data_IF_289580709373
#
_entry.id   IF_289580709373
#
_cell.length_a   1.000
_cell.length_b   1.000
_cell.length_c   1.000
_cell.angle_alpha   90.00
_cell.angle_beta   90.00
_cell.angle_gamma   90.00
#
_symmetry.space_group_name_H-M   'P 1'
#
loop_
_entity.id
_entity.type
_entity.pdbx_description
1 polymer ?
#
# COMPACT_ATOMS: atom_id res chain seq x y z
N UNK A 1 -23.44 -4.49 -23.85
CA UNK A 1 -22.62 -3.52 -23.85
C UNK A 1 -22.55 -2.96 -22.10
N UNK A 2 -21.96 -3.21 -21.45
CA UNK A 2 -21.85 -2.89 -19.70
C UNK A 2 -21.43 -1.10 -19.77
N UNK A 3 -22.00 -0.41 -19.52
CA UNK A 3 -21.09 0.78 -19.60
C UNK A 3 -19.81 0.89 -18.35
N UNK A 4 -18.74 1.60 -18.72
CA UNK A 4 -17.35 1.60 -17.82
C UNK A 4 -17.90 2.04 -16.39
N UNK A 5 -18.29 3.22 -16.94
CA UNK A 5 -18.78 3.57 -15.20
C UNK A 5 -19.48 2.92 -14.54
N UNK A 6 -20.66 1.95 -14.92
CA UNK A 6 -21.42 1.26 -14.16
C UNK A 6 -20.78 -0.08 -13.47
N UNK A 7 -19.89 -0.82 -14.35
CA UNK A 7 -18.99 -1.55 -14.12
C UNK A 7 -18.54 -1.35 -12.66
N UNK A 8 -17.43 -0.28 -12.90
CA UNK A 8 -16.51 0.53 -12.05
C UNK A 8 -17.13 0.85 -10.45
N UNK A 9 -18.34 1.17 -10.59
CA UNK A 9 -19.35 1.78 -9.30
C UNK A 9 -19.52 0.59 -8.97
N UNK A 10 -20.23 -0.71 -9.75
CA UNK A 10 -20.53 -1.92 -8.67
C UNK A 10 -19.60 -3.16 -8.07
N UNK A 11 -18.51 -2.96 -9.05
CA UNK A 11 -17.25 -3.62 -8.78
C UNK A 11 -16.56 -2.94 -7.42
N UNK A 12 -16.15 -1.19 -7.29
CA UNK A 12 -15.26 -0.76 -6.47
C UNK A 12 -16.71 -0.91 -4.49
N UNK A 13 -17.81 -0.63 -5.50
CA UNK A 13 -18.61 -1.16 -3.59
C UNK A 13 -18.52 -2.38 -3.53
N UNK A 14 -18.87 -3.33 -4.99
CA UNK A 14 -18.60 -5.10 -3.75
C UNK A 14 -16.96 -4.49 -2.99
N UNK A 15 -15.58 -4.41 -3.85
CA UNK A 15 -14.66 -4.65 -2.86
C UNK A 15 -14.82 -3.87 -1.55
N UNK A 16 -15.30 -2.18 -1.58
CA UNK A 16 -15.45 -1.97 -0.26
C UNK A 16 -16.10 -2.38 0.77
N UNK A 17 -17.46 -3.09 0.16
CA UNK A 17 -18.38 -3.90 1.43
C UNK A 17 -17.31 -5.05 1.45
N UNK A 18 -16.57 -5.93 0.49
CA UNK A 18 -15.81 -7.16 1.71
C UNK A 18 -14.53 -6.65 2.08
N UNK A 19 -13.69 -5.63 1.83
CA UNK A 19 -12.99 -4.78 2.02
C UNK A 19 -13.55 -4.49 3.98
N UNK A 20 -14.59 -3.79 4.01
CA UNK A 20 -14.94 -3.44 5.46
C UNK A 20 -15.26 -4.43 6.76
N UNK A 21 -16.02 -5.76 5.44
CA UNK A 21 -15.80 -6.95 6.59
C UNK A 21 -15.13 -7.60 6.95
N UNK A 22 -14.02 -7.16 6.30
CA UNK A 22 -12.72 -7.81 6.83
C UNK A 22 -11.75 -6.96 7.30
N UNK A 23 -11.71 -5.54 7.47
CA UNK A 23 -11.23 -4.47 8.45
C UNK A 23 -10.86 -5.13 9.46
N UNK A 24 -12.65 -5.31 10.13
CA UNK A 24 -12.72 -5.68 11.92
C UNK A 24 -12.01 -6.26 12.15
N UNK A 25 -11.80 -7.96 11.41
CA UNK A 25 -11.04 -9.27 11.54
C UNK A 25 -9.41 -8.85 11.59
N UNK A 26 -9.15 -7.82 10.82
CA UNK A 26 -7.38 -7.93 10.87
C UNK A 26 -6.49 -7.20 12.02
N UNK A 27 -7.54 -6.11 12.54
CA UNK A 27 -7.25 -5.75 14.03
C UNK A 27 -6.73 -6.56 15.17
N UNK A 28 -7.41 -7.81 14.79
CA UNK A 28 -7.59 -8.41 15.86
C UNK A 28 -6.23 -9.67 15.74
N UNK A 29 -5.74 -9.95 14.42
CA UNK A 29 -4.80 -10.90 14.05
C UNK A 29 -2.99 -10.05 13.99
N UNK A 30 -3.36 -8.58 13.77
CA UNK A 30 -2.59 -8.13 13.97
C UNK A 30 -1.86 -8.09 15.80
N UNK A 31 -2.52 -8.10 16.61
CA UNK A 31 -1.99 -8.52 17.95
C UNK A 31 -1.31 -9.86 17.79
N UNK A 32 -2.36 -10.87 16.91
CA UNK A 32 -1.47 -12.31 17.38
C UNK A 32 -0.23 -12.75 17.00
N UNK A 33 0.19 -11.70 15.39
CA UNK A 33 1.47 -12.03 15.00
C UNK A 33 2.28 -11.45 15.88
N UNK A 34 2.13 -10.77 16.93
CA UNK A 34 3.18 -10.13 17.90
C UNK A 34 3.83 -11.46 18.82
N UNK A 35 3.31 -12.58 18.64
CA UNK A 35 3.52 -13.97 19.62
C UNK A 35 4.77 -14.44 19.84
N UNK A 36 5.25 -14.54 18.14
CA UNK A 36 6.10 -15.83 17.60
C UNK A 36 7.17 -15.44 16.71
N UNK A 37 8.53 -14.69 16.92
CA UNK A 37 9.47 -14.13 16.73
C UNK A 37 10.73 -14.57 17.51
N UNK A 38 11.78 -15.65 16.53
CA UNK A 38 12.65 -16.66 17.96
C UNK A 38 13.70 -15.76 18.14
N UNK A 39 13.91 -14.95 19.68
CA UNK A 39 15.25 -14.85 19.96
C UNK A 39 16.46 -14.18 19.50
N UNK A 40 16.46 -13.80 18.07
CA UNK A 40 17.69 -13.34 17.23
C UNK A 40 17.63 -11.44 17.11
N UNK A 41 18.25 -11.46 18.18
CA UNK A 41 19.56 -9.80 17.83
C UNK A 41 19.64 -10.09 19.17
N UNK A 42 21.55 -9.87 19.51
CA UNK A 42 22.19 -9.46 20.11
C UNK A 42 22.27 -7.91 20.73
N UNK A 43 22.41 -7.27 21.62
CA UNK A 43 22.10 -5.98 22.15
C UNK A 43 22.85 -4.63 20.95
N UNK A 44 21.22 -3.88 20.07
CA UNK A 44 21.31 -3.12 19.86
C UNK A 44 20.05 -2.10 20.38
N UNK A 45 20.91 -0.81 21.06
CA UNK A 45 20.04 0.15 21.62
C UNK A 45 19.28 0.87 20.67
N UNK A 46 18.15 1.18 21.02
CA UNK A 46 16.97 1.78 20.37
C UNK A 46 17.49 3.60 21.28
N UNK A 47 18.13 4.06 22.10
CA UNK A 47 18.78 5.41 22.36
C UNK A 47 18.72 6.56 21.52
N UNK A 48 19.35 6.04 20.10
CA UNK A 48 19.92 6.90 19.52
C UNK A 48 18.40 8.01 18.68
N UNK A 49 17.43 7.36 18.82
CA UNK A 49 16.12 7.77 18.61
C UNK A 49 15.55 8.88 19.37
N UNK A 50 15.35 8.67 20.36
CA UNK A 50 15.29 9.44 21.54
C UNK A 50 15.67 11.18 21.32
N UNK A 51 16.32 10.91 20.46
CA UNK A 51 16.70 12.64 20.20
C UNK A 51 15.67 13.43 19.39
N UNK A 52 14.95 12.58 18.73
CA UNK A 52 14.44 12.68 17.75
C UNK A 52 12.84 12.92 17.84
N UNK A 53 12.65 12.35 19.05
CA UNK A 53 11.26 12.15 19.27
C UNK A 53 10.60 12.77 20.87
N UNK A 54 9.49 13.08 20.93
CA UNK A 54 8.89 13.97 22.08
C UNK A 54 8.57 12.93 22.90
N UNK A 55 8.52 13.64 24.21
CA UNK A 55 8.13 12.55 25.52
C UNK A 55 7.04 11.23 25.42
N UNK A 56 5.99 11.76 24.41
CA UNK A 56 5.25 10.67 23.70
C UNK A 56 5.41 9.87 23.00
N UNK A 57 6.41 10.13 22.49
CA UNK A 57 6.52 9.15 21.25
C UNK A 57 8.09 8.16 21.83
N UNK A 58 8.57 8.83 23.01
CA UNK A 58 9.52 8.06 23.66
C UNK A 58 9.23 7.37 24.78
N UNK A 59 7.64 7.25 25.23
CA UNK A 59 6.99 6.29 25.73
C UNK A 59 6.70 4.98 24.95
N UNK A 60 5.64 5.62 23.86
CA UNK A 60 5.49 4.27 22.87
C UNK A 60 6.56 3.59 22.26
N UNK A 61 8.15 4.47 22.39
CA UNK A 61 9.14 3.00 21.92
C UNK A 61 9.25 2.20 23.04
N UNK A 62 9.39 3.02 24.01
CA UNK A 62 9.63 2.07 25.05
C UNK A 62 8.55 0.91 25.49
N UNK A 63 7.12 1.24 25.12
CA UNK A 63 6.30 0.17 24.67
C UNK A 63 6.40 -0.87 23.48
N UNK A 64 7.32 -0.64 22.82
CA UNK A 64 7.70 -1.42 22.03
C UNK A 64 8.64 -2.08 22.10
N UNK A 65 10.07 -1.66 22.95
CA UNK A 65 11.00 -2.24 23.35
C UNK A 65 11.18 -3.29 24.64
N UNK A 66 9.77 -3.20 25.67
CA UNK A 66 8.99 -4.00 26.47
C UNK A 66 8.90 -4.76 25.73
N UNK A 67 8.12 -4.97 24.76
CA UNK A 67 7.69 -6.08 23.61
C UNK A 67 8.37 -7.08 23.24
N UNK A 68 9.73 -7.51 24.01
CA UNK A 68 10.80 -8.41 23.32
C UNK A 68 10.31 -9.54 22.37
N UNK A 69 10.53 -9.64 20.66
CA UNK A 69 11.04 -9.74 20.14
C UNK A 69 9.92 -9.09 18.69
N UNK A 70 9.54 -8.06 19.30
CA UNK A 70 8.43 -7.75 18.24
C UNK A 70 9.11 -7.52 17.12
N UNK A 71 8.13 -7.39 15.69
CA UNK A 71 8.61 -6.86 14.57
C UNK A 71 8.77 -5.34 14.81
N UNK A 72 7.76 -4.91 15.06
CA UNK A 72 8.19 -3.41 15.79
C UNK A 72 9.49 -2.90 16.33
N UNK A 73 10.33 -3.48 16.97
CA UNK A 73 11.68 -3.61 17.36
C UNK A 73 12.73 -3.42 16.88
N UNK A 74 12.39 -4.44 15.49
CA UNK A 74 13.38 -4.88 14.64
C UNK A 74 12.89 -3.29 13.74
N UNK A 75 12.38 -3.27 13.55
CA UNK A 75 12.44 -1.72 12.56
C UNK A 75 13.11 -0.48 13.43
N UNK A 76 12.44 -0.47 14.64
CA UNK A 76 12.88 0.68 15.10
C UNK A 76 14.70 0.58 15.82
N UNK A 77 15.21 -0.76 15.29
CA UNK A 77 16.88 -0.78 15.39
C UNK A 77 17.04 -0.54 14.35
N UNK A 78 16.42 -1.07 12.99
CA UNK A 78 17.21 -0.89 11.40
C UNK A 78 17.18 0.90 11.58
N UNK A 79 16.57 1.53 12.49
CA UNK A 79 16.31 2.88 11.67
C UNK A 79 17.03 3.47 12.73
N UNK A 80 17.36 3.15 14.14
CA UNK A 80 18.31 3.73 15.11
C UNK A 80 20.46 3.70 14.12
N UNK A 81 20.23 2.61 13.56
CA UNK A 81 21.02 1.98 12.56
C UNK A 81 21.65 3.31 11.83
N UNK A 82 20.67 3.01 10.66
CA UNK A 82 20.61 4.06 9.75
C UNK A 82 20.94 5.31 9.88
N UNK A 83 19.92 6.50 10.96
CA UNK A 83 20.56 7.59 11.73
C UNK A 83 21.84 7.53 12.02
N UNK A 84 22.43 7.05 13.30
CA UNK A 84 23.82 6.69 13.62
C UNK A 84 25.01 6.60 12.39
N UNK A 85 24.50 5.69 11.27
CA UNK A 85 25.29 5.50 9.87
C UNK A 85 25.91 6.61 9.14
N UNK A 86 24.15 7.49 9.11
CA UNK A 86 24.60 8.58 8.37
C UNK A 86 24.30 10.51 8.86
N UNK A 87 25.11 10.68 8.71
CA UNK A 87 25.37 11.94 9.52
C UNK A 87 24.31 12.78 8.80
N UNK A 88 24.38 12.39 7.65
CA UNK A 88 23.33 13.65 6.39
C UNK A 88 21.37 13.36 6.91
N UNK A 89 21.58 12.18 7.36
CA UNK A 89 20.30 11.95 8.13
C UNK A 89 19.82 11.75 9.38
N UNK A 90 20.92 12.01 10.09
CA UNK A 90 21.32 12.17 11.49
C UNK A 90 20.37 14.67 12.24
N UNK A 91 20.88 14.58 10.97
CA UNK A 91 20.10 16.44 11.25
C UNK A 91 19.18 16.63 10.36
N UNK A 92 18.46 15.56 9.59
CA UNK A 92 17.85 16.21 8.67
C UNK A 92 16.42 16.28 9.21
N UNK A 93 15.84 17.30 8.78
CA UNK A 93 14.21 17.64 9.09
C UNK A 93 13.53 16.23 8.72
N UNK A 94 13.81 15.52 7.47
CA UNK A 94 13.08 13.98 7.11
C UNK A 94 12.79 13.14 7.98
N UNK A 95 14.30 13.15 8.86
CA UNK A 95 14.05 11.90 10.35
C UNK A 95 12.94 12.53 11.05
N UNK A 96 13.06 13.66 11.48
CA UNK A 96 12.44 14.47 12.10
C UNK A 96 10.78 14.39 12.40
N UNK A 97 10.21 14.44 10.66
CA UNK A 97 9.04 14.12 10.36
C UNK A 97 8.27 12.55 10.22
N UNK A 98 9.67 11.51 9.80
CA UNK A 98 9.01 10.37 9.34
C UNK A 98 9.87 9.26 10.61
N UNK A 99 10.30 9.34 11.55
CA UNK A 99 10.15 8.72 12.55
C UNK A 99 9.10 8.82 13.86
N UNK A 100 8.52 10.02 14.11
CA UNK A 100 6.87 9.85 14.87
C UNK A 100 6.35 9.10 13.90
N UNK A 101 6.23 9.05 12.68
CA UNK A 101 5.07 8.36 11.74
C UNK A 101 5.64 6.98 11.89
N UNK A 102 6.66 6.40 11.84
CA UNK A 102 7.14 5.16 11.96
C UNK A 102 6.79 4.15 13.06
N UNK A 103 6.93 5.38 14.37
CA UNK A 103 6.33 4.59 16.04
C UNK A 103 5.16 4.94 16.37
N UNK A 104 4.56 5.90 15.23
CA UNK A 104 3.13 6.18 15.14
C UNK A 104 2.38 4.46 14.43
N UNK A 105 2.59 4.00 13.63
CA UNK A 105 2.56 2.97 12.75
C UNK A 105 2.60 1.84 13.11
N UNK A 106 3.70 1.58 13.69
CA UNK A 106 4.43 0.86 14.98
C UNK A 106 3.49 0.00 16.12
N UNK A 107 3.37 1.71 17.11
CA UNK A 107 2.43 1.49 18.19
C UNK A 107 1.08 1.39 18.27
N UNK A 108 -0.10 1.95 16.83
CA UNK A 108 -1.44 2.24 16.79
C UNK A 108 -1.54 2.01 15.17
N UNK A 109 -1.67 0.55 14.94
CA UNK A 109 -1.56 0.04 13.34
C UNK A 109 -3.02 0.51 13.46
N UNK A 110 -4.13 0.34 13.98
CA UNK A 110 -5.41 0.22 14.08
C UNK A 110 -5.61 1.48 13.23
N UNK A 111 -5.39 2.87 14.03
CA UNK A 111 -5.53 4.03 14.14
C UNK A 111 -5.58 4.54 12.58
N UNK A 112 -3.94 4.09 12.08
CA UNK A 112 -3.50 4.42 11.36
C UNK A 112 -4.33 3.99 10.14
N UNK A 113 -4.62 2.33 10.06
CA UNK A 113 -5.30 1.70 9.07
C UNK A 113 -6.69 2.58 8.94
N UNK A 114 -7.51 3.23 9.62
CA UNK A 114 -8.88 3.61 10.02
C UNK A 114 -8.70 5.16 9.44
N UNK A 115 -7.92 5.71 9.20
CA UNK A 115 -7.49 7.05 8.58
C UNK A 115 -7.18 6.79 7.18
N UNK A 116 -6.43 5.78 6.85
CA UNK A 116 -6.06 5.18 5.59
C UNK A 116 -7.40 5.03 5.12
N UNK A 117 -8.65 3.99 5.14
CA UNK A 117 -9.28 3.33 5.10
C UNK A 117 -10.48 4.51 4.66
N UNK A 118 -10.75 5.63 5.54
CA UNK A 118 -11.65 6.63 5.06
C UNK A 118 -10.72 7.91 4.04
N UNK A 119 -9.57 7.58 3.88
CA UNK A 119 -9.09 8.22 2.59
C UNK A 119 -9.07 7.56 1.09
N UNK A 120 -9.07 6.34 1.60
CA UNK A 120 -8.68 5.19 0.00
C UNK A 120 -10.42 5.56 -0.90
N UNK A 121 -10.96 5.65 0.00
CA UNK A 121 -12.87 5.48 -1.51
C UNK A 121 -12.07 6.80 -2.34
N UNK A 122 -11.64 8.13 -1.84
CA UNK A 122 -11.41 9.40 -2.34
C UNK A 122 -10.14 9.46 -2.97
N UNK A 123 -9.07 8.73 -2.95
CA UNK A 123 -7.84 8.35 -3.55
C UNK A 123 -8.35 7.81 -4.77
N UNK A 124 -8.82 6.46 -4.71
CA UNK A 124 -9.22 5.92 -5.48
C UNK A 124 -10.08 6.47 -6.94
N UNK A 125 -11.00 7.69 -6.31
CA UNK A 125 -11.54 8.63 -7.66
C UNK A 125 -10.57 9.43 -8.10
N UNK A 126 -9.85 9.80 -6.79
CA UNK A 126 -9.20 11.73 -7.63
C UNK A 126 -7.76 10.71 -8.54
N UNK A 127 -7.33 9.02 -8.17
CA UNK A 127 -6.42 7.99 -8.83
C UNK A 127 -6.77 8.26 -11.12
N UNK A 128 -8.42 7.66 -10.80
CA UNK A 128 -9.07 7.76 -12.04
C UNK A 128 -8.51 8.63 -13.01
N UNK A 129 -8.95 9.94 -12.71
CA UNK A 129 -8.40 10.64 -14.04
C UNK A 129 -7.07 11.19 -13.99
N UNK A 130 -6.16 11.49 -12.67
CA UNK A 130 -5.17 10.93 -12.81
C UNK A 130 -4.25 9.58 -13.67
N UNK A 131 -4.48 8.77 -13.62
CA UNK A 131 -4.02 7.83 -14.18
C UNK A 131 -4.65 7.96 -15.88
N UNK A 132 -5.57 8.44 -16.20
CA UNK A 132 -6.18 8.84 -17.89
C UNK A 132 -5.32 9.66 -17.91
N UNK A 133 -4.53 10.76 -17.37
CA UNK A 133 -4.39 12.11 -17.91
C UNK A 133 -2.67 11.38 -17.87
N UNK A 134 -2.08 10.68 -17.08
CA UNK A 134 -0.63 9.99 -17.18
C UNK A 134 -0.87 9.38 -18.79
N UNK A 135 -1.56 8.27 -18.85
CA UNK A 135 -1.88 7.81 -20.16
C UNK A 135 -1.74 8.68 -21.42
N UNK A 136 -2.96 9.49 -21.48
CA UNK A 136 -2.55 10.58 -22.63
C UNK A 136 -1.15 11.51 -22.61
N UNK A 137 -0.93 11.64 -21.55
CA UNK A 137 0.76 11.92 -21.81
C UNK A 137 1.70 11.02 -22.66
N UNK A 138 1.34 9.91 -21.93
CA UNK A 138 2.35 8.68 -22.31
C UNK A 138 2.13 8.26 -23.79
N UNK A 139 0.96 8.37 -24.36
CA UNK A 139 0.60 7.90 -25.69
C UNK A 139 -0.40 9.59 -26.52
N UNK A 140 0.52 10.44 -26.34
CA UNK A 140 0.30 11.44 -26.72
C UNK A 140 0.69 11.58 -28.24
N UNK A 141 1.79 11.15 -28.78
CA UNK A 141 1.98 10.70 -30.10
C UNK A 141 1.77 9.26 -30.60
N UNK A 142 0.92 8.56 -30.12
CA UNK A 142 0.39 7.01 -30.75
C UNK A 142 -0.94 7.44 -30.59
N UNK A 143 -1.83 7.57 -31.91
CA UNK A 143 -3.11 8.01 -31.98
C UNK A 143 -3.75 8.96 -31.48
N UNK A 144 -4.73 9.78 -32.23
CA UNK A 144 -4.89 10.81 -31.61
C UNK A 144 -6.34 10.84 -31.18
N UNK A 145 -6.70 10.12 -29.89
CA UNK A 145 -7.29 9.71 -28.93
C UNK A 145 -7.71 10.64 -28.04
N UNK A 146 -9.28 10.45 -27.50
CA UNK A 146 -9.64 11.53 -26.32
C UNK A 146 -9.44 10.77 -25.24
N UNK A 147 -9.33 12.12 -24.61
CA UNK A 147 -9.01 12.15 -22.72
C UNK A 147 -10.08 10.96 -22.55
N UNK A 148 -11.64 10.72 -23.05
CA UNK A 148 -12.21 10.56 -22.58
C UNK A 148 -12.29 8.61 -23.36
N UNK A 149 -11.43 8.71 -23.84
CA UNK A 149 -10.94 6.97 -24.30
C UNK A 149 -10.19 6.46 -23.65
N UNK A 150 -9.63 7.02 -22.84
CA UNK A 150 -8.30 6.96 -21.48
C UNK A 150 -8.73 6.73 -20.40
N UNK A 151 -10.01 7.49 -20.30
CA UNK A 151 -10.71 7.09 -19.00
C UNK A 151 -11.64 6.15 -18.76
N UNK A 152 -12.12 6.04 -20.16
CA UNK A 152 -13.15 4.47 -20.24
C UNK A 152 -12.35 3.77 -19.97
N UNK A 153 -11.14 3.47 -20.51
CA UNK A 153 -9.77 2.02 -20.37
C UNK A 153 -9.40 2.23 -19.08
N UNK A 154 -8.89 3.33 -18.41
CA UNK A 154 -8.28 3.70 -16.90
C UNK A 154 -9.43 3.05 -15.99
N UNK A 155 -10.89 2.99 -16.55
CA UNK A 155 -12.16 2.91 -15.64
C UNK A 155 -12.62 1.33 -15.57
N UNK A 156 -12.33 0.21 -16.47
CA UNK A 156 -12.60 -1.19 -17.17
C UNK A 156 -11.53 -1.93 -16.10
N UNK A 157 -9.70 -1.19 -16.53
CA UNK A 157 -8.58 -1.55 -15.76
C UNK A 157 -8.71 -1.57 -14.57
N UNK A 158 -9.22 -0.34 -13.75
CA UNK A 158 -9.42 -0.38 -12.07
C UNK A 158 -10.84 -1.68 -11.83
N UNK A 159 -12.03 -1.58 -12.54
CA UNK A 159 -12.84 -2.76 -12.47
C UNK A 159 -12.22 -4.07 -12.16
N UNK A 160 -11.41 -4.64 -13.30
CA UNK A 160 -10.56 -5.95 -13.47
C UNK A 160 -9.73 -5.70 -12.09
N UNK A 161 -9.11 -4.84 -11.53
CA UNK A 161 -8.39 -4.46 -10.28
C UNK A 161 -9.44 -5.04 -8.97
N UNK A 162 -10.10 -4.34 -8.99
CA UNK A 162 -11.44 -4.50 -8.05
C UNK A 162 -11.86 -6.08 -7.64
N UNK A 163 -12.23 -6.29 -8.05
CA UNK A 163 -12.98 -7.93 -8.91
C UNK A 163 -11.38 -8.86 -8.14
N UNK A 164 -10.15 -8.60 -8.63
CA UNK A 164 -9.02 -9.65 -8.15
C UNK A 164 -8.61 -8.70 -6.69
N UNK A 165 -9.00 -7.70 -6.10
CA UNK A 165 -8.96 -7.34 -4.58
C UNK A 165 -9.78 -7.75 -3.99
N UNK A 166 -11.19 -7.81 -4.43
CA UNK A 166 -12.13 -8.86 -3.62
C UNK A 166 -12.08 -10.02 -3.52
N UNK A 167 -11.26 -10.59 -4.65
CA UNK A 167 -10.59 -11.89 -4.81
C UNK A 167 -10.18 -12.57 -3.55
N UNK A 168 -9.02 -11.49 -3.56
CA UNK A 168 -8.31 -11.70 -2.48
C UNK A 168 -8.30 -11.36 -1.26
N UNK A 169 -9.21 -10.77 -1.11
CA UNK A 169 -9.53 -10.30 0.43
C UNK A 169 -10.49 -11.80 0.62
N UNK A 170 -11.27 -12.08 0.43
CA UNK A 170 -12.42 -13.29 0.25
C UNK A 170 -11.82 -14.77 0.36
N UNK A 171 -10.28 -14.78 0.02
CA UNK A 171 -9.29 -15.84 -0.06
C UNK A 171 -8.29 -15.34 1.31
N UNK A 172 -8.27 -14.21 1.92
CA UNK A 172 -7.51 -14.16 2.87
C UNK A 172 -8.65 -14.16 4.25
N UNK A 173 -10.19 -13.85 4.01
CA UNK A 173 -10.54 -14.64 4.76
C UNK A 173 -10.96 -15.83 5.36
N UNK A 174 -10.85 -16.89 4.14
CA UNK A 174 -11.08 -18.00 4.38
C UNK A 174 -9.97 -18.64 5.09
N UNK A 175 -8.70 -17.89 4.73
CA UNK A 175 -7.73 -18.78 5.10
C UNK A 175 -7.43 -18.20 6.85
N UNK A 176 -8.07 -17.42 7.24
CA UNK A 176 -8.08 -17.29 8.67
C UNK A 176 -9.03 -17.60 9.63
N UNK A 177 -9.52 -18.57 8.65
CA UNK A 177 -10.74 -19.49 9.29
C UNK A 177 -10.90 -20.96 9.65
N UNK A 178 -9.70 -21.15 8.76
CA UNK A 178 -8.73 -22.66 8.57
C UNK A 178 -7.63 -22.82 9.20
N UNK A 179 -7.61 -23.86 9.78
CA UNK A 179 -5.94 -23.98 10.10
C UNK A 179 -4.98 -24.20 9.36
N UNK A 180 -4.16 -23.02 9.18
CA UNK A 180 -2.90 -22.88 8.17
C UNK A 180 -3.43 -22.41 6.86
N UNK A 181 -2.96 -21.24 6.00
CA UNK A 181 -3.03 -21.49 4.95
C UNK A 181 -2.30 -22.73 3.84
N UNK A 182 -3.36 -23.48 3.18
CA UNK A 182 -2.55 -24.72 2.25
C UNK A 182 -1.89 -24.12 1.34
N UNK A 183 -0.61 -24.69 1.03
CA UNK A 183 0.50 -23.85 0.23
C UNK A 183 -0.63 -23.66 -1.38
N UNK A 184 -1.78 -24.52 -1.91
CA UNK A 184 -2.76 -24.15 -2.49
C UNK A 184 -3.28 -22.62 -2.98
N UNK A 185 -4.06 -22.33 -1.73
CA UNK A 185 -3.95 -21.17 -1.35
C UNK A 185 -3.00 -20.11 -1.45
N UNK A 186 -1.89 -20.10 -1.10
CA UNK A 186 -0.58 -19.24 -1.56
C UNK A 186 -0.21 -19.29 -3.22
N UNK A 187 -0.18 -20.17 -3.89
CA UNK A 187 -0.34 -20.08 -5.27
C UNK A 187 -1.21 -19.59 -6.01
N UNK A 188 -2.81 -19.94 -5.64
CA UNK A 188 -3.85 -19.33 -6.35
C UNK A 188 -3.64 -17.62 -5.63
N UNK A 189 -3.28 -17.17 -4.60
CA UNK A 189 -3.20 -16.01 -4.37
C UNK A 189 -1.93 -15.19 -5.32
N UNK A 190 -1.32 -15.64 -5.67
CA UNK A 190 0.09 -15.32 -6.28
C UNK A 190 -0.52 -15.55 -7.79
N UNK A 191 -0.76 -16.39 -8.15
CA UNK A 191 -1.04 -16.79 -9.88
C UNK A 191 -2.50 -15.10 -9.72
N UNK A 192 -3.47 -15.43 -9.27
CA UNK A 192 -4.23 -13.89 -9.47
C UNK A 192 -3.31 -12.58 -9.57
N UNK A 193 -2.48 -12.56 -8.62
CA UNK A 193 -1.88 -10.55 -8.73
C UNK A 193 -0.82 -10.87 -10.03
N UNK A 194 -0.37 -11.60 -10.39
CA UNK A 194 0.25 -11.91 -11.58
C UNK A 194 -0.52 -11.68 -13.24
N UNK A 195 -1.88 -12.43 -12.74
CA UNK A 195 -2.90 -13.03 -13.66
C UNK A 195 -3.39 -11.15 -14.17
N UNK A 196 -3.44 -10.48 -12.75
CA UNK A 196 -3.84 -8.90 -12.88
C UNK A 196 -2.77 -8.12 -13.37
N UNK A 197 -1.60 -8.52 -13.09
CA UNK A 197 -0.30 -7.94 -14.13
C UNK A 197 -0.50 -8.20 -15.39
N UNK A 198 -0.42 -9.44 -16.04
CA UNK A 198 -0.39 -9.93 -17.39
C UNK A 198 -1.37 -9.31 -18.18
N UNK A 199 -2.93 -9.30 -17.51
CA UNK A 199 -4.18 -8.34 -18.24
C UNK A 199 -3.80 -6.77 -18.23
N UNK A 200 -3.15 -6.76 -17.06
CA UNK A 200 -2.95 -4.94 -17.27
C UNK A 200 -1.94 -4.77 -18.33
N UNK A 201 -0.48 -5.56 -18.87
CA UNK A 201 0.23 -5.48 -19.54
C UNK A 201 -0.25 -5.27 -21.15
N UNK A 202 -1.22 -7.01 -21.06
CA UNK A 202 -1.95 -7.02 -22.37
C UNK A 202 -2.77 -6.46 -22.86
N UNK A 203 -3.15 -5.55 -21.81
CA UNK A 203 -4.68 -4.87 -22.17
C UNK A 203 -4.43 -3.21 -22.92
N UNK A 204 -3.44 -2.82 -22.56
CA UNK A 204 -2.20 -1.65 -22.87
C UNK A 204 -1.47 -1.83 -24.39
N UNK A 205 -1.26 -3.37 -24.59
CA UNK A 205 -0.34 -3.78 -25.49
C UNK A 205 -1.35 -3.48 -27.11
N UNK A 206 -2.79 -4.12 -26.28
CA UNK A 206 -3.96 -4.32 -27.33
C UNK A 206 -4.80 -3.39 -27.48
N UNK A 207 -4.64 -2.71 -26.65
CA UNK A 207 -5.75 -1.36 -26.49
C UNK A 207 -4.78 0.13 -27.99
N UNK A 208 -3.83 -0.08 -27.52
CA UNK A 208 -2.87 1.12 -27.92
C UNK A 208 -1.95 1.15 -29.39
N UNK A 209 -1.97 -0.23 -29.53
CA UNK A 209 -1.21 -1.30 -30.73
C UNK A 209 0.38 -1.23 -30.61
N UNK A 210 0.71 -0.73 -30.10
CA UNK A 210 2.19 -0.66 -29.74
C UNK A 210 3.30 -1.97 -30.36
N UNK A 211 4.14 -1.93 -29.96
CA UNK A 211 5.49 -2.82 -29.95
C UNK A 211 5.38 -3.27 -28.68
N UNK A 212 6.17 -4.63 -28.56
CA UNK A 212 5.99 -5.74 -27.30
C UNK A 212 7.13 -4.39 -26.47
N UNK A 213 8.39 -4.00 -26.56
CA UNK A 213 9.32 -3.43 -26.61
C UNK A 213 9.27 -2.12 -25.63
N UNK A 214 8.22 -1.09 -26.50
CA UNK A 214 7.71 0.52 -26.52
C UNK A 214 6.19 -0.08 -25.01
N UNK A 215 5.71 -0.85 -25.23
CA UNK A 215 4.79 -1.27 -24.18
C UNK A 215 5.33 -1.55 -23.18
N UNK A 216 6.21 -2.53 -22.79
CA UNK A 216 7.21 -2.50 -21.17
C UNK A 216 7.50 -1.77 -21.00
N UNK A 217 8.41 -0.80 -21.65
CA UNK A 217 9.08 0.56 -20.86
C UNK A 217 8.09 1.04 -20.58
N UNK A 218 6.91 1.30 -21.25
CA UNK A 218 5.49 2.51 -20.95
C UNK A 218 5.05 1.77 -19.85
N UNK A 219 4.94 0.56 -19.84
CA UNK A 219 3.96 -0.02 -18.40
C UNK A 219 5.10 0.00 -17.15
N UNK A 220 6.64 -0.35 -16.89
CA UNK A 220 7.16 -0.08 -16.27
C UNK A 220 7.15 1.40 -15.54
N UNK A 221 7.22 1.97 -16.71
CA UNK A 221 7.27 3.82 -16.04
C UNK A 221 5.96 4.02 -15.39
N UNK A 222 4.71 3.35 -15.53
CA UNK A 222 2.88 4.13 -15.67
C UNK A 222 3.07 2.84 -13.77
N UNK A 223 3.86 1.60 -13.97
CA UNK A 223 3.70 0.96 -12.66
C UNK A 223 4.51 2.05 -11.56
N UNK A 224 5.58 2.71 -11.86
CA UNK A 224 6.61 3.27 -11.06
C UNK A 224 5.76 4.86 -10.70
N UNK A 225 5.11 5.46 -11.92
CA UNK A 225 4.81 6.61 -11.83
C UNK A 225 3.19 6.31 -10.59
N UNK A 226 2.50 5.11 -10.70
CA UNK A 226 1.22 4.54 -9.75
C UNK A 226 2.00 4.48 -8.44
N UNK A 227 2.97 3.66 -7.96
CA UNK A 227 3.53 3.41 -6.77
C UNK A 227 4.44 4.40 -6.56
N UNK A 228 4.74 5.52 -6.96
CA UNK A 228 5.21 7.00 -6.23
C UNK A 228 3.80 7.75 -5.85
N UNK A 229 2.88 8.20 -6.48
CA UNK A 229 1.55 8.16 -6.36
C UNK A 229 1.00 7.83 -4.95
N UNK A 230 0.91 6.55 -5.02
CA UNK A 230 0.60 5.49 -3.49
C UNK A 230 1.41 5.89 -2.51
N UNK A 231 2.77 5.38 -2.74
CA UNK A 231 3.77 6.55 -1.66
C UNK A 231 3.14 7.69 -0.83
N UNK A 232 3.05 8.44 -2.09
CA UNK A 232 3.27 9.97 -1.70
C UNK A 232 1.67 10.30 -0.75
N UNK A 233 0.63 8.99 -1.18
CA UNK A 233 -0.30 9.33 -0.54
C UNK A 233 -1.09 8.96 0.89
N UNK A 234 0.14 7.63 0.78
CA UNK A 234 0.41 7.22 2.08
C UNK A 234 0.86 7.61 3.08
N UNK A 235 2.27 8.69 2.83
CA UNK A 235 2.95 9.96 3.30
C UNK A 235 2.30 11.08 3.86
N UNK A 236 1.23 11.46 3.25
CA UNK A 236 0.18 12.46 3.11
C UNK A 236 -0.72 12.50 4.44
N UNK A 237 -1.53 10.94 4.38
CA UNK A 237 -2.08 10.71 5.25
C UNK A 237 -1.44 10.05 6.37
N UNK A 238 -0.43 9.90 6.87
CA UNK A 238 0.59 9.85 7.84
C UNK A 238 0.67 11.46 8.65
N UNK A 239 0.76 11.96 7.66
CA UNK A 239 1.18 13.34 7.90
C UNK A 239 0.09 14.28 8.55
N UNK A 240 -1.17 14.00 7.86
CA UNK A 240 -2.30 14.68 8.61
C UNK A 240 -2.48 13.96 9.71
N UNK A 241 -2.14 12.78 10.07
CA UNK A 241 -2.98 12.17 11.47
C UNK A 241 -1.59 12.43 12.40
N UNK A 242 -0.37 13.32 12.14
CA UNK A 242 0.73 13.78 13.16
C UNK A 242 -0.08 15.20 13.39
N UNK A 243 -0.71 15.93 12.54
CA UNK A 243 -1.00 17.22 12.87
C UNK A 243 -2.23 17.29 13.39
N UNK A 244 -2.97 16.12 13.13
CA UNK A 244 -4.35 16.67 13.95
C UNK A 244 -4.22 15.50 14.92
N UNK A 245 -3.24 14.99 16.24
CA UNK A 245 -2.95 14.70 17.55
C UNK A 245 -2.25 16.10 17.89
#
# INVERSE_FOLDING_TARGET
YVPAVRLYLFTSLLFFFVFALNAGSRAESARAIDMDLPDVTAQTDTRPLNHYLDSEYRAKVALIEARKGSFGRLVLLQWAILIESDDELNDSDVSRALLPLVVDALVSPERTFDVLIDNVAIAIFVFLPLYALVLKLFYLGVNRRYYIEHLVFAMHLHSVGFIVFTALACIAFVSRQGNSPTAALAWLQSGLVIAYFGYHYLSLLRYYGQSWFKTSIKFTVLTAVYGVLLGATMFSTAAFTLTTL
#
